data_IF_894029701235
#
_entry.id   IF_894029701235
#
_cell.length_a   1.000
_cell.length_b   1.000
_cell.length_c   1.000
_cell.angle_alpha   90.00
_cell.angle_beta   90.00
_cell.angle_gamma   90.00
#
_symmetry.space_group_name_H-M   'P 1'
#
loop_
_entity.id
_entity.type
_entity.pdbx_description
1 polymer ?
#
# COMPACT_ATOMS: atom_id res chain seq x y z
N UNK A 1 -32.04 -44.40 -9.34
CA UNK A 1 -32.14 -45.10 -8.17
C UNK A 1 -30.12 -44.77 -7.78
N UNK A 2 -29.82 -45.11 -6.05
CA UNK A 2 -30.91 -45.45 -5.17
C UNK A 2 -30.61 -43.91 -3.76
N UNK A 3 -32.00 -44.13 -2.99
CA UNK A 3 -31.42 -43.03 -1.83
C UNK A 3 -30.99 -43.61 -0.38
N UNK A 4 -30.50 -43.08 0.52
CA UNK A 4 -30.12 -43.22 2.17
C UNK A 4 -29.58 -41.66 2.41
N UNK A 5 -29.22 -40.77 3.15
CA UNK A 5 -30.14 -40.73 4.56
C UNK A 5 -30.38 -41.40 5.58
N UNK A 6 -29.51 -40.26 6.17
CA UNK A 6 -29.44 -40.22 8.15
C UNK A 6 -28.46 -38.93 8.34
N UNK A 7 -28.33 -38.36 9.35
CA UNK A 7 -29.16 -37.66 10.64
C UNK A 7 -28.58 -36.81 11.67
N UNK A 8 -29.10 -36.18 12.38
CA UNK A 8 -28.62 -35.62 13.48
C UNK A 8 -27.16 -34.92 13.36
N UNK A 9 -26.58 -34.12 14.48
CA UNK A 9 -26.99 -33.27 15.43
C UNK A 9 -26.75 -32.03 15.44
N UNK A 10 -26.21 -30.84 15.78
CA UNK A 10 -27.80 -30.10 16.53
C UNK A 10 -27.06 -29.05 18.04
N UNK A 11 -26.84 -28.34 17.40
CA UNK A 11 -26.29 -27.56 18.83
C UNK A 11 -26.44 -25.73 17.58
N UNK A 12 -27.35 -25.06 18.85
CA UNK A 12 -27.64 -23.75 18.93
C UNK A 12 -27.03 -22.72 19.63
N UNK A 13 -25.57 -22.05 19.52
CA UNK A 13 -24.92 -21.14 20.52
C UNK A 13 -25.83 -20.04 19.77
N UNK A 14 -26.90 -19.53 20.75
CA UNK A 14 -27.43 -17.72 20.83
C UNK A 14 -25.93 -17.31 21.20
N UNK A 15 -25.59 -16.49 20.95
CA UNK A 15 -24.22 -15.66 21.84
C UNK A 15 -24.95 -13.89 21.38
N UNK A 16 -25.49 -13.32 22.48
CA UNK A 16 -26.64 -11.86 22.26
C UNK A 16 -26.30 -11.03 23.15
N UNK A 17 -26.03 -9.94 23.11
CA UNK A 17 -25.55 -8.64 23.86
C UNK A 17 -24.52 -8.75 24.53
N UNK A 18 -23.85 -7.45 24.74
CA UNK A 18 -24.43 -6.00 25.29
C UNK A 18 -23.79 -5.05 24.16
N UNK A 19 -24.31 -3.77 23.72
CA UNK A 19 -24.52 -3.05 23.17
C UNK A 19 -23.79 -1.58 23.88
N UNK A 20 -22.67 -1.34 24.12
CA UNK A 20 -21.71 -0.40 25.11
C UNK A 20 -21.91 1.07 24.39
N UNK A 21 -22.60 1.34 23.91
CA UNK A 21 -22.95 3.15 23.73
C UNK A 21 -22.61 3.77 24.35
N UNK A 22 -21.20 4.48 23.99
CA UNK A 22 -20.89 5.74 25.19
C UNK A 22 -20.72 6.77 24.53
N UNK A 23 -21.22 7.51 23.89
CA UNK A 23 -21.70 8.84 23.79
C UNK A 23 -20.74 9.94 24.50
N UNK A 24 -20.06 10.90 24.44
CA UNK A 24 -19.72 12.12 25.01
C UNK A 24 -20.55 12.48 25.88
N UNK A 25 -20.52 12.92 27.50
CA UNK A 25 -20.60 13.34 28.09
C UNK A 25 -19.31 14.61 28.89
N UNK A 26 -19.06 15.72 29.31
CA UNK A 26 -18.27 16.60 30.12
C UNK A 26 -18.57 17.28 31.13
N UNK A 27 -17.86 17.26 32.11
CA UNK A 27 -18.01 18.36 33.48
C UNK A 27 -16.79 19.42 33.29
N UNK A 28 -16.92 20.34 33.43
CA UNK A 28 -17.59 21.53 33.99
C UNK A 28 -16.97 20.95 35.94
N UNK A 29 -16.87 22.51 36.05
CA UNK A 29 -16.54 23.85 36.26
C UNK A 29 -15.78 24.23 37.41
N UNK A 30 -15.06 25.45 37.77
CA UNK A 30 -14.91 26.90 36.96
C UNK A 30 -14.06 27.69 37.73
N UNK A 31 -13.51 28.45 37.00
CA UNK A 31 -12.87 30.26 37.44
C UNK A 31 -11.57 30.42 37.37
N UNK A 32 -10.89 31.11 36.81
CA UNK A 32 -9.56 32.06 37.30
C UNK A 32 -9.77 33.20 38.63
N UNK A 33 -8.81 34.12 38.55
CA UNK A 33 -7.92 34.82 37.38
C UNK A 33 -6.03 34.67 37.69
N UNK A 34 -5.18 35.34 37.36
CA UNK A 34 -5.15 36.17 36.49
C UNK A 34 -3.48 36.49 35.86
N UNK A 35 -3.12 37.28 34.89
CA UNK A 35 -3.59 39.03 34.77
C UNK A 35 -3.00 39.04 33.35
N UNK A 36 -2.39 40.16 32.85
CA UNK A 36 -1.57 40.68 31.71
C UNK A 36 -0.18 39.89 31.72
N UNK A 37 0.56 39.88 30.45
CA UNK A 37 0.39 41.40 29.50
C UNK A 37 0.46 41.14 28.13
N UNK A 38 -0.36 42.11 27.30
CA UNK A 38 0.45 42.30 26.02
C UNK A 38 0.51 43.99 25.57
N UNK A 39 1.06 44.09 24.16
CA UNK A 39 0.75 44.79 23.16
C UNK A 39 1.16 44.21 22.11
N UNK A 40 0.60 44.43 20.78
CA UNK A 40 0.92 45.42 19.49
C UNK A 40 2.59 44.93 18.66
N UNK A 41 2.55 45.35 17.48
CA UNK A 41 1.57 46.11 16.77
C UNK A 41 2.02 45.86 15.40
N UNK A 42 1.00 46.23 14.19
CA UNK A 42 0.68 46.18 12.75
C UNK A 42 1.71 44.96 11.84
N UNK A 43 0.94 44.82 10.36
CA UNK A 43 0.09 45.56 10.01
C UNK A 43 -0.07 45.06 8.35
N UNK A 44 -1.23 45.40 7.60
CA UNK A 44 -1.10 45.20 6.09
C UNK A 44 -0.26 45.98 5.41
N UNK A 45 -0.24 45.37 4.00
CA UNK A 45 -1.16 44.87 3.29
C UNK A 45 -0.45 44.68 1.49
N UNK A 46 -1.13 43.66 0.82
CA UNK A 46 -0.75 43.36 -1.04
C UNK A 46 0.63 43.53 -1.53
N UNK A 47 0.96 43.00 -2.40
CA UNK A 47 0.32 42.65 -3.22
C UNK A 47 0.94 41.41 -4.61
N UNK A 48 0.65 41.53 -5.85
CA UNK A 48 0.85 41.10 -6.79
C UNK A 48 2.02 40.76 -7.52
N UNK A 49 3.06 40.37 -7.86
CA UNK A 49 3.39 39.55 -9.01
C UNK A 49 4.49 38.87 -9.13
N UNK A 50 4.74 37.55 -10.07
CA UNK A 50 5.82 37.27 -10.78
C UNK A 50 7.49 37.47 -10.76
N UNK A 51 7.49 36.33 -11.55
CA UNK A 51 9.41 35.86 -11.94
C UNK A 51 10.57 36.09 -11.18
N UNK A 52 11.85 35.69 -11.06
CA UNK A 52 11.83 34.53 -12.00
C UNK A 52 13.60 34.15 -11.73
N UNK A 53 13.61 32.78 -12.23
CA UNK A 53 15.42 32.67 -12.75
C UNK A 53 16.25 32.84 -11.05
N UNK A 54 17.32 31.24 -11.06
CA UNK A 54 18.03 30.35 -11.96
C UNK A 54 18.94 29.69 -11.50
N UNK A 55 18.67 27.93 -10.76
CA UNK A 55 19.76 27.21 -10.14
C UNK A 55 20.73 27.97 -9.37
N UNK A 56 21.14 26.77 -8.71
CA UNK A 56 22.10 25.44 -9.18
C UNK A 56 22.37 24.70 -8.04
N UNK A 57 22.12 23.29 -8.53
CA UNK A 57 22.24 22.04 -7.34
C UNK A 57 21.44 20.83 -7.84
N UNK A 58 21.22 20.88 -9.04
CA UNK A 58 20.34 19.70 -9.93
C UNK A 58 21.22 18.45 -9.96
N UNK A 59 21.15 17.25 -8.96
CA UNK A 59 21.52 15.74 -9.27
C UNK A 59 20.23 15.26 -8.89
N UNK A 60 19.15 14.65 -9.79
CA UNK A 60 19.44 14.17 -10.63
C UNK A 60 19.14 12.54 -9.43
N UNK A 61 17.70 12.41 -9.09
CA UNK A 61 17.20 11.02 -9.36
C UNK A 61 15.93 11.28 -10.00
N UNK A 62 16.27 10.82 -11.45
CA UNK A 62 15.24 11.42 -12.21
C UNK A 62 14.38 9.52 -12.28
N UNK A 63 13.49 9.23 -11.78
CA UNK A 63 12.55 8.14 -11.47
C UNK A 63 11.91 8.12 -12.89
N UNK A 64 12.71 7.34 -13.44
CA UNK A 64 12.33 7.06 -14.75
C UNK A 64 11.18 6.08 -14.79
N UNK A 65 9.52 6.86 -15.21
CA UNK A 65 8.48 6.06 -15.07
C UNK A 65 8.45 4.55 -15.44
N UNK A 66 8.79 3.61 -15.15
CA UNK A 66 9.09 2.40 -15.72
C UNK A 66 8.78 1.79 -16.93
N UNK A 67 9.18 1.98 -17.66
CA UNK A 67 8.74 1.67 -19.15
C UNK A 67 7.46 0.77 -18.96
N UNK A 68 6.29 0.46 -18.97
CA UNK A 68 5.60 -0.79 -18.26
C UNK A 68 5.46 -1.52 -20.09
N UNK A 69 5.81 -2.82 -19.81
CA UNK A 69 6.08 -3.92 -20.23
C UNK A 69 4.74 -4.09 -20.80
N UNK A 70 4.56 -5.55 -21.96
CA UNK A 70 3.67 -5.84 -22.60
C UNK A 70 2.56 -6.19 -21.87
N UNK A 71 1.32 -5.51 -21.80
CA UNK A 71 0.55 -5.55 -21.09
C UNK A 71 0.09 -4.26 -20.33
N UNK A 72 0.85 -3.52 -19.70
CA UNK A 72 1.26 -2.00 -19.02
C UNK A 72 1.42 -2.58 -17.59
N UNK A 73 2.62 -3.66 -17.31
CA UNK A 73 2.80 -4.17 -16.41
C UNK A 73 4.31 -4.16 -16.30
N UNK A 74 5.49 -2.84 -15.56
CA UNK A 74 6.81 -3.87 -15.38
C UNK A 74 6.95 -4.33 -14.04
N UNK A 75 8.16 -4.75 -13.71
CA UNK A 75 8.28 -5.46 -12.37
C UNK A 75 10.01 -5.75 -12.51
N UNK A 76 10.58 -4.95 -11.13
CA UNK A 76 11.96 -5.04 -10.83
C UNK A 76 12.32 -5.95 -9.59
N UNK A 77 13.18 -6.60 -9.02
CA UNK A 77 13.91 -6.87 -7.97
C UNK A 77 14.89 -6.90 -7.42
N UNK A 78 15.76 -6.49 -6.60
CA UNK A 78 17.44 -6.46 -6.70
C UNK A 78 18.07 -5.93 -7.71
N UNK A 79 17.33 -5.24 -8.59
CA UNK A 79 17.95 -4.10 -10.05
C UNK A 79 17.89 -4.95 -11.20
N UNK A 80 16.95 -6.42 -11.12
CA UNK A 80 16.80 -7.56 -12.03
C UNK A 80 15.09 -7.30 -12.46
N UNK A 81 15.10 -6.84 -13.83
CA UNK A 81 13.40 -6.92 -14.34
C UNK A 81 13.16 -8.12 -14.68
N UNK A 82 11.93 -8.73 -14.49
CA UNK A 82 11.12 -9.94 -13.88
C UNK A 82 10.00 -9.71 -15.01
N UNK A 83 10.18 -10.35 -16.02
CA UNK A 83 8.71 -10.30 -17.08
C UNK A 83 7.97 -11.41 -16.44
N UNK A 84 6.43 -10.77 -16.30
CA UNK A 84 5.13 -12.02 -16.66
C UNK A 84 4.72 -11.91 -17.78
N UNK A 85 4.86 -13.19 -18.32
CA UNK A 85 3.78 -13.56 -19.50
C UNK A 85 2.11 -14.00 -19.13
N UNK A 86 1.39 -13.21 -20.40
CA UNK A 86 0.37 -13.27 -19.89
C UNK A 86 -0.64 -12.45 -19.01
N UNK A 87 0.48 -11.08 -18.76
CA UNK A 87 -0.71 -10.71 -17.73
C UNK A 87 -1.20 -10.10 -17.21
N UNK A 88 -2.42 -10.40 -16.03
CA UNK A 88 -3.73 -10.22 -15.99
C UNK A 88 -3.90 -8.92 -14.87
N UNK A 89 -3.97 -7.72 -15.08
CA UNK A 89 -4.03 -6.85 -14.16
C UNK A 89 -5.52 -7.12 -13.06
N UNK A 90 -5.65 -7.26 -12.25
CA UNK A 90 -7.21 -6.54 -11.11
C UNK A 90 -6.73 -5.65 -10.00
N UNK A 91 -7.41 -4.53 -10.22
CA UNK A 91 -7.64 -3.51 -9.25
C UNK A 91 -9.32 -3.78 -8.75
N UNK A 92 -8.78 -3.45 -7.39
CA UNK A 92 -10.30 -3.31 -6.63
C UNK A 92 -10.36 -2.86 -5.11
N UNK A 93 -11.66 -1.92 -5.45
CA UNK A 93 -11.59 -1.64 -3.99
C UNK A 93 -12.50 -2.35 -3.10
N UNK A 94 -11.56 -2.61 -1.82
CA UNK A 94 -11.99 -3.41 -0.30
C UNK A 94 -12.40 -3.18 1.06
N UNK A 95 -13.41 -1.94 0.68
CA UNK A 95 -13.90 -1.31 1.49
C UNK A 95 -12.93 -0.30 2.39
N UNK A 96 -12.19 0.33 2.12
CA UNK A 96 -10.88 1.48 2.88
C UNK A 96 -9.93 0.97 2.48
N UNK A 97 -9.32 0.26 1.15
CA UNK A 97 -8.44 -0.05 1.56
C UNK A 97 -8.73 -0.75 -0.43
N UNK A 98 -7.63 -0.97 -1.54
CA UNK A 98 -7.10 -1.10 -3.00
C UNK A 98 -6.41 -2.39 -2.76
N UNK A 99 -6.86 -3.01 -3.34
CA UNK A 99 -6.43 -4.45 -3.71
C UNK A 99 -5.82 -4.44 -5.03
N UNK A 100 -4.48 -4.24 -5.38
CA UNK A 100 -4.17 -4.58 -6.84
C UNK A 100 -3.50 -5.48 -7.08
N UNK A 101 -3.64 -6.99 -8.09
CA UNK A 101 -3.21 -7.60 -8.06
C UNK A 101 -2.86 -8.01 -9.55
N UNK A 102 -1.58 -8.92 -9.64
CA UNK A 102 -1.16 -9.22 -10.99
C UNK A 102 -0.68 -10.87 -11.58
N UNK A 103 -1.13 -11.36 -12.09
CA UNK A 103 -1.07 -12.61 -12.63
C UNK A 103 -0.64 -13.32 -13.84
N UNK A 104 0.09 -13.64 -13.77
CA UNK A 104 -0.30 -14.71 -15.43
C UNK A 104 -1.33 -15.40 -15.63
N UNK A 105 -1.59 -15.62 -16.77
CA UNK A 105 -2.49 -16.53 -16.84
C UNK A 105 -2.28 -17.82 -17.79
N UNK A 106 -0.70 -17.39 -17.99
CA UNK A 106 -0.04 -19.20 -18.12
C UNK A 106 0.17 -20.04 -17.47
N UNK A 107 -0.24 -20.98 -17.65
CA UNK A 107 -0.67 -21.70 -16.30
C UNK A 107 -0.01 -22.75 -15.76
N UNK A 108 1.58 -22.58 -15.95
CA UNK A 108 2.23 -23.10 -15.18
C UNK A 108 3.79 -22.51 -14.27
N UNK A 109 3.80 -21.54 -14.81
CA UNK A 109 4.43 -19.92 -14.28
C UNK A 109 4.49 -19.73 -13.08
N UNK A 110 3.53 -20.03 -12.10
CA UNK A 110 3.27 -19.61 -10.63
C UNK A 110 3.46 -18.46 -10.08
N UNK A 111 4.26 -17.35 -10.85
CA UNK A 111 4.08 -16.50 -10.46
C UNK A 111 3.51 -15.04 -10.80
N UNK A 112 3.71 -13.89 -10.00
CA UNK A 112 2.30 -12.96 -9.99
C UNK A 112 3.20 -12.16 -8.53
N UNK A 113 1.78 -11.24 -7.99
CA UNK A 113 2.10 -10.06 -7.67
C UNK A 113 0.42 -9.47 -6.78
N UNK A 114 0.80 -9.20 -5.43
CA UNK A 114 -0.43 -8.51 -4.66
C UNK A 114 0.35 -7.54 -4.50
N UNK A 115 -0.23 -6.01 -4.28
CA UNK A 115 -0.10 -4.89 -3.46
C UNK A 115 -1.32 -4.63 -2.75
N UNK A 116 -1.33 -4.32 -2.00
CA UNK A 116 -2.10 -3.36 -1.02
C UNK A 116 -2.02 -1.76 -0.55
N UNK A 117 -3.23 -1.19 -1.02
CA UNK A 117 -3.18 0.50 -0.78
C UNK A 117 -3.69 0.78 0.21
N UNK A 118 -3.42 1.71 0.79
CA UNK A 118 -4.72 2.17 2.20
C UNK A 118 -6.26 2.93 1.20
N UNK A 119 -5.30 3.47 0.07
CA UNK A 119 -6.70 4.37 -0.40
C UNK A 119 -6.85 4.31 -2.03
N UNK A 120 -7.81 3.96 -2.77
CA UNK A 120 -7.31 4.09 -4.16
C UNK A 120 -6.46 5.11 -4.75
N UNK A 121 -6.45 6.36 -4.14
CA UNK A 121 -4.95 7.46 -4.36
C UNK A 121 -3.72 6.98 -4.29
N UNK A 122 -3.85 5.72 -3.82
CA UNK A 122 -2.45 5.45 -3.37
C UNK A 122 -1.38 6.16 -2.63
N UNK A 123 -1.57 6.71 -1.33
CA UNK A 123 -0.81 7.69 -0.48
C UNK A 123 -0.35 6.84 0.46
N UNK A 124 -0.54 5.29 0.78
CA UNK A 124 0.44 4.46 1.67
C UNK A 124 0.56 2.83 1.53
N UNK A 125 1.18 2.15 1.30
CA UNK A 125 1.32 0.76 1.21
C UNK A 125 0.81 -0.12 2.17
N UNK A 126 0.14 -1.12 2.28
CA UNK A 126 0.09 -1.64 3.58
C UNK A 126 0.64 -3.16 3.67
N UNK A 127 0.73 -3.41 2.73
CA UNK A 127 1.53 -4.60 1.88
C UNK A 127 1.62 -4.91 1.01
N UNK A 128 3.17 -5.67 0.50
CA UNK A 128 3.41 -6.31 -0.96
C UNK A 128 3.48 -7.67 -0.58
N UNK A 129 2.86 -8.55 -1.78
CA UNK A 129 3.60 -10.36 -1.68
C UNK A 129 4.20 -10.16 -3.14
N UNK A 130 5.11 -10.13 -3.68
CA UNK A 130 5.62 -10.83 -4.84
C UNK A 130 5.99 -12.64 -4.98
N UNK A 131 6.13 -13.47 -5.78
CA UNK A 131 6.67 -14.76 -6.04
C UNK A 131 6.88 -14.70 -8.00
N UNK A 132 8.20 -14.93 -8.09
CA UNK A 132 8.91 -14.85 -8.95
C UNK A 132 8.45 -16.46 -10.02
N UNK A 133 9.10 -16.58 -11.31
CA UNK A 133 9.06 -18.68 -11.80
C UNK A 133 10.00 -18.79 -11.06
N UNK A 134 11.03 -18.60 -10.76
CA UNK A 134 12.24 -18.83 -9.75
C UNK A 134 12.07 -19.45 -8.19
N UNK A 135 10.48 -19.29 -7.95
CA UNK A 135 10.20 -19.31 -6.72
C UNK A 135 10.59 -18.34 -5.60
N UNK A 136 11.67 -17.15 -5.87
CA UNK A 136 11.71 -16.16 -4.79
C UNK A 136 10.64 -15.27 -4.57
N UNK A 137 10.47 -15.69 -3.30
CA UNK A 137 9.30 -14.81 -2.78
C UNK A 137 9.75 -13.73 -1.57
N UNK A 138 8.98 -12.33 -1.90
CA UNK A 138 8.95 -11.15 -1.25
C UNK A 138 8.01 -10.50 -0.75
N UNK A 139 8.07 -10.37 0.44
CA UNK A 139 6.61 -9.68 1.10
C UNK A 139 7.47 -8.48 1.54
N UNK A 140 6.43 -7.77 1.74
CA UNK A 140 6.55 -6.67 2.84
C UNK A 140 5.34 -6.22 3.46
N UNK A 141 5.24 -5.96 4.55
CA UNK A 141 3.69 -5.52 5.64
C UNK A 141 3.85 -4.15 6.91
N UNK A 142 3.31 -3.11 6.21
CA UNK A 142 3.71 -1.99 7.24
C UNK A 142 3.02 -2.59 8.82
N UNK A 143 4.19 -1.76 9.75
CA UNK A 143 4.45 -1.93 10.96
C UNK A 143 5.08 -3.22 11.29
N UNK A 144 5.58 -4.58 10.72
CA UNK A 144 6.17 -5.30 10.87
C UNK A 144 7.73 -5.28 11.07
N UNK A 145 8.22 -3.97 10.60
CA UNK A 145 9.20 -3.26 11.39
C UNK A 145 10.69 -3.83 10.74
N UNK A 146 10.26 -4.24 9.23
CA UNK A 146 10.99 -4.90 8.47
C UNK A 146 11.54 -4.67 6.70
N UNK A 147 11.75 -3.86 6.19
CA UNK A 147 11.14 -3.44 4.90
C UNK A 147 10.75 -1.73 4.50
N UNK A 148 10.10 -1.33 3.62
CA UNK A 148 9.45 0.04 3.52
C UNK A 148 8.58 -0.20 2.41
N UNK A 149 7.71 -0.14 1.81
CA UNK A 149 7.08 0.68 0.59
C UNK A 149 6.49 1.61 0.79
N UNK A 150 6.39 2.48 -0.51
CA UNK A 150 5.51 3.52 -0.99
C UNK A 150 4.89 3.54 -2.51
N UNK A 151 4.46 4.63 -2.70
CA UNK A 151 3.04 3.98 -3.80
C UNK A 151 2.82 5.58 -4.30
N UNK A 152 2.72 5.69 -5.77
CA UNK A 152 2.83 7.26 -6.17
C UNK A 152 1.47 6.84 -7.55
N UNK A 153 0.63 7.39 -7.71
CA UNK A 153 -0.44 7.35 -8.74
C UNK A 153 -0.68 8.71 -10.01
N UNK A 154 -0.46 8.03 -11.52
CA UNK A 154 -0.68 9.16 -12.32
C UNK A 154 -1.62 8.26 -13.13
N UNK A 155 -2.75 9.33 -13.01
CA UNK A 155 -3.99 9.10 -13.67
C UNK A 155 -4.52 7.34 -13.05
N UNK A 156 -4.17 6.20 -13.84
CA UNK A 156 -4.57 4.79 -13.88
C UNK A 156 -3.33 4.19 -14.08
N UNK A 157 -2.26 4.51 -13.62
CA UNK A 157 -0.79 3.93 -13.42
C UNK A 157 -0.36 4.27 -11.97
N UNK A 158 0.01 3.26 -11.17
CA UNK A 158 0.32 3.14 -9.63
C UNK A 158 2.11 2.59 -10.48
N UNK A 159 3.26 3.52 -9.55
CA UNK A 159 4.46 3.38 -9.30
C UNK A 159 4.11 2.79 -8.06
N UNK A 160 4.65 1.81 -7.26
CA UNK A 160 5.17 1.12 -5.91
C UNK A 160 6.54 0.83 -5.71
N UNK A 161 7.12 0.92 -4.83
CA UNK A 161 8.99 0.88 -4.77
C UNK A 161 8.91 0.41 -3.31
N UNK A 162 9.84 -0.36 -2.89
CA UNK A 162 10.13 -0.55 -1.15
C UNK A 162 11.51 -1.07 -1.07
N UNK A 163 11.83 -1.79 -0.30
CA UNK A 163 12.13 -3.15 0.24
C UNK A 163 11.49 -3.88 0.85
N UNK A 164 11.33 -5.30 0.56
CA UNK A 164 10.40 -6.55 0.80
C UNK A 164 11.97 -7.68 1.56
N UNK A 165 10.82 -8.47 2.23
CA UNK A 165 11.80 -9.48 3.06
C UNK A 165 11.61 -10.83 2.27
N UNK A 166 12.81 -11.35 2.17
CA UNK A 166 12.94 -12.61 1.48
C UNK A 166 13.26 -13.85 1.83
N UNK A 167 12.99 -14.44 1.42
CA UNK A 167 13.45 -16.11 2.17
C UNK A 167 14.34 -16.63 1.61
N UNK A 168 15.57 -17.23 2.14
CA UNK A 168 16.47 -18.13 1.35
C UNK A 168 16.06 -19.04 2.42
N UNK A 169 15.44 -19.88 1.28
CA UNK A 169 15.71 -21.19 1.49
C UNK A 169 16.64 -22.17 2.20
N UNK A 170 18.28 -21.75 2.08
CA UNK A 170 19.50 -22.15 2.64
C UNK A 170 19.35 -21.82 4.24
N UNK A 171 18.84 -20.74 4.46
CA UNK A 171 18.79 -20.31 5.75
C UNK A 171 17.58 -19.05 6.63
N UNK A 172 16.77 -19.88 6.38
CA UNK A 172 15.41 -19.31 6.92
C UNK A 172 14.64 -18.58 8.17
N UNK A 173 16.43 -18.59 8.72
CA UNK A 173 16.28 -17.27 9.91
C UNK A 173 16.86 -16.39 10.33
N UNK A 174 17.34 -15.83 8.49
CA UNK A 174 17.84 -14.64 8.04
C UNK A 174 17.16 -14.26 7.33
N UNK A 175 16.60 -12.75 8.44
CA UNK A 175 16.00 -11.76 7.61
C UNK A 175 16.64 -10.83 6.30
N UNK A 176 16.38 -10.99 5.20
CA UNK A 176 17.17 -10.00 4.11
C UNK A 176 16.15 -8.93 3.59
N UNK A 177 16.89 -8.17 3.28
CA UNK A 177 15.47 -7.29 2.46
C UNK A 177 16.48 -7.12 1.16
N UNK A 178 15.39 -6.87 -0.15
CA UNK A 178 15.61 -6.59 -1.19
C UNK A 178 15.00 -5.37 -1.54
N UNK A 179 15.41 -4.94 -2.80
CA UNK A 179 14.76 -3.37 -2.72
C UNK A 179 14.04 -4.09 -4.29
N UNK A 180 13.00 -3.41 -4.69
CA UNK A 180 11.90 -3.80 -5.43
C UNK A 180 10.92 -2.73 -5.81
N UNK A 181 10.45 -2.85 -7.46
CA UNK A 181 9.54 -1.51 -7.96
C UNK A 181 8.85 -2.28 -9.00
N UNK A 182 7.77 -2.07 -9.24
CA UNK A 182 6.51 -2.42 -9.54
C UNK A 182 5.50 -1.18 -10.41
N UNK A 183 5.08 -0.94 -11.46
CA UNK A 183 4.64 -0.23 -12.40
C UNK A 183 3.52 -1.07 -13.02
N UNK A 184 1.93 -0.24 -12.72
CA UNK A 184 1.08 -0.92 -13.12
C UNK A 184 0.02 -0.05 -13.96
N UNK A 185 -0.80 -0.20 -15.27
CA UNK A 185 -2.19 0.62 -15.30
C UNK A 185 -3.02 -0.31 -15.28
N UNK A 186 -4.20 0.31 -14.01
CA UNK A 186 -5.52 -0.10 -13.54
C UNK A 186 -6.25 0.46 -14.89
N UNK A 187 -6.97 -0.71 -15.48
CA UNK A 187 -7.83 -0.50 -16.49
C UNK A 187 -9.67 -0.99 -16.38
#
# INVERSE_FOLDING_TARGET
MIRKSLAATGAAFALALTLAACSTDAPADTSAPADTTAPADAGSTTDTSSEATTNDGAADAGAEAGSAGAGGVSLTVDGQQIEITDPQVVCADAGGAYAISVASTSANTGQGLGATLSSPEGESVTAVGLVTADGMAVAYAEGSGMGSAAATKDGNTYTISGEGIVTDTNNPTSFETVPFEFVVTCN
#
